data_IF_101013470228
#
_entry.id   IF_101013470228
#
_cell.length_a   1.000
_cell.length_b   1.000
_cell.length_c   1.000
_cell.angle_alpha   90.00
_cell.angle_beta   90.00
_cell.angle_gamma   90.00
#
_symmetry.space_group_name_H-M   'P 1'
#
loop_
_entity.id
_entity.type
_entity.pdbx_description
1 polymer ?
#
# COMPACT_ATOMS: atom_id res chain seq x y z
N UNK A 1 21.09 -10.45 -10.92
CA UNK A 1 20.25 -10.22 -11.40
C UNK A 1 19.19 -9.35 -10.93
N UNK A 2 19.16 -9.53 -9.23
CA UNK A 2 18.71 -8.80 -8.73
C UNK A 2 19.19 -7.82 -7.70
N UNK A 3 20.28 -6.60 -8.04
CA UNK A 3 21.03 -6.06 -7.51
C UNK A 3 20.71 -4.47 -8.47
N UNK A 4 19.26 -3.84 -7.83
CA UNK A 4 19.42 -2.21 -8.78
C UNK A 4 18.66 -2.00 -9.53
N UNK A 5 16.94 -2.62 -9.21
CA UNK A 5 15.84 -2.36 -9.77
C UNK A 5 15.75 -0.88 -9.44
N UNK A 6 16.29 -0.12 -9.96
CA UNK A 6 16.20 1.60 -9.87
C UNK A 6 14.93 1.58 -10.65
N UNK A 7 14.03 2.17 -9.62
CA UNK A 7 12.50 2.39 -10.31
C UNK A 7 12.67 4.05 -11.04
N UNK A 8 12.20 3.40 -11.92
CA UNK A 8 11.86 4.34 -13.22
C UNK A 8 10.65 5.28 -12.84
N UNK A 9 10.49 6.23 -13.13
CA UNK A 9 9.49 7.46 -13.04
C UNK A 9 9.14 8.26 -14.42
N UNK A 10 8.02 8.22 -15.28
CA UNK A 10 7.73 9.09 -15.92
C UNK A 10 8.35 10.57 -15.63
N UNK A 11 9.08 11.32 -16.63
CA UNK A 11 9.44 12.67 -16.14
C UNK A 11 8.44 13.57 -16.15
N UNK A 12 8.54 14.09 -15.01
CA UNK A 12 7.87 15.06 -14.23
C UNK A 12 8.52 16.70 -14.50
N UNK A 13 9.18 16.89 -15.41
CA UNK A 13 9.89 18.19 -15.33
C UNK A 13 10.82 18.25 -14.66
N UNK A 14 12.19 18.44 -15.29
CA UNK A 14 13.56 18.47 -14.26
C UNK A 14 14.07 18.99 -13.43
N UNK A 15 13.39 20.37 -12.97
CA UNK A 15 13.74 21.18 -12.22
C UNK A 15 13.31 21.52 -10.19
N UNK A 16 11.97 20.31 -10.74
CA UNK A 16 11.52 20.47 -9.23
C UNK A 16 12.03 19.31 -7.99
N UNK A 17 11.45 19.68 -6.73
CA UNK A 17 12.64 19.07 -5.88
C UNK A 17 12.04 19.54 -4.32
N UNK A 18 12.23 18.51 -3.72
CA UNK A 18 12.08 19.19 -1.65
C UNK A 18 11.88 18.11 -1.20
N UNK A 19 12.07 18.48 0.18
CA UNK A 19 12.25 17.28 1.24
C UNK A 19 11.38 16.88 1.99
N UNK A 20 10.70 16.02 2.04
CA UNK A 20 9.78 14.95 2.39
C UNK A 20 9.98 14.92 4.23
N UNK A 21 9.23 14.52 4.96
CA UNK A 21 9.06 14.40 6.36
C UNK A 21 10.19 14.85 7.26
N UNK A 22 10.68 16.30 7.00
CA UNK A 22 11.24 16.93 7.51
C UNK A 22 10.15 17.33 9.36
N UNK A 23 9.36 16.13 9.77
CA UNK A 23 8.83 16.55 11.18
C UNK A 23 7.73 15.78 10.46
N UNK A 24 6.98 15.14 12.31
CA UNK A 24 5.42 14.55 11.63
C UNK A 24 4.78 15.39 11.54
N UNK A 25 4.36 16.49 11.50
CA UNK A 25 3.61 17.41 10.82
C UNK A 25 3.77 17.34 9.26
N UNK A 26 4.47 17.02 8.68
CA UNK A 26 4.68 16.88 7.12
C UNK A 26 4.85 15.76 6.42
N UNK A 27 4.12 14.98 7.22
CA UNK A 27 3.48 13.59 6.80
C UNK A 27 2.68 13.17 7.46
N UNK A 28 1.69 13.78 7.37
CA UNK A 28 -0.09 13.24 7.88
C UNK A 28 -0.55 11.62 6.85
N UNK A 29 -0.84 10.92 8.02
CA UNK A 29 -1.90 9.80 7.30
C UNK A 29 -3.23 9.17 7.86
N UNK A 30 -4.40 9.27 6.97
CA UNK A 30 -5.39 8.66 7.70
C UNK A 30 -6.00 7.86 7.16
N UNK A 31 -6.24 6.65 7.71
CA UNK A 31 -6.74 5.35 7.35
C UNK A 31 -8.27 5.35 6.99
N UNK A 32 -8.51 4.87 5.79
CA UNK A 32 -9.91 5.07 5.44
C UNK A 32 -10.48 3.43 5.57
N UNK A 33 -11.82 3.38 6.24
CA UNK A 33 -12.40 1.69 6.02
C UNK A 33 -13.47 1.72 5.20
N UNK A 34 -13.85 0.88 4.52
CA UNK A 34 -15.11 0.98 3.65
C UNK A 34 -16.47 0.63 4.57
N UNK A 35 -16.75 1.01 5.59
CA UNK A 35 -17.77 0.66 6.55
C UNK A 35 -17.58 1.89 7.68
N UNK A 36 -18.65 2.33 8.60
CA UNK A 36 -18.97 2.67 10.12
C UNK A 36 -18.93 1.65 10.78
N UNK A 37 -18.37 2.16 12.39
CA UNK A 37 -18.59 1.56 13.48
C UNK A 37 -20.10 1.25 13.53
N UNK A 38 -20.80 -0.03 13.48
CA UNK A 38 -21.76 -0.49 13.82
C UNK A 38 -22.83 0.20 14.82
N UNK A 39 -22.36 0.60 15.82
CA UNK A 39 -23.07 1.08 17.08
C UNK A 39 -23.35 0.53 18.16
N UNK A 40 -23.03 -1.13 18.13
CA UNK A 40 -23.65 -1.58 19.43
C UNK A 40 -22.33 -3.16 19.34
N UNK A 41 -22.42 -4.24 20.16
CA UNK A 41 -21.69 -5.13 19.94
C UNK A 41 -20.51 -4.95 21.22
N UNK A 42 -19.33 -6.32 21.18
CA UNK A 42 -18.97 -6.11 22.14
C UNK A 42 -17.08 -5.55 22.55
N UNK A 43 -17.03 -4.66 21.06
CA UNK A 43 -15.48 -3.99 20.87
C UNK A 43 -16.16 -2.51 21.21
N UNK A 44 -15.01 -1.97 21.66
CA UNK A 44 -14.77 -0.32 21.52
C UNK A 44 -14.46 -0.32 20.40
N UNK A 45 -14.62 0.74 19.49
CA UNK A 45 -14.07 0.78 18.23
C UNK A 45 -13.37 2.68 18.39
N UNK A 46 -12.12 2.64 18.53
CA UNK A 46 -11.57 3.75 19.03
C UNK A 46 -10.79 4.60 17.65
N UNK A 47 -11.24 5.53 17.26
CA UNK A 47 -10.15 6.78 16.55
C UNK A 47 -9.24 7.04 16.80
N UNK A 48 -8.02 7.03 16.46
CA UNK A 48 -7.05 7.89 17.48
C UNK A 48 -6.27 8.23 16.07
N UNK A 49 -5.76 9.56 16.81
CA UNK A 49 -4.48 10.11 16.30
C UNK A 49 -3.23 10.28 17.10
N UNK A 50 -2.15 9.30 16.31
CA UNK A 50 -0.79 9.15 17.17
C UNK A 50 0.40 10.31 16.33
N UNK A 51 1.46 10.40 16.87
CA UNK A 51 2.58 11.12 16.41
C UNK A 51 3.73 10.37 17.89
N UNK A 52 4.37 9.83 16.78
CA UNK A 52 5.83 9.47 17.67
C UNK A 52 5.43 8.32 18.01
N UNK A 53 4.49 7.07 17.68
CA UNK A 53 4.26 5.66 18.33
C UNK A 53 4.21 5.02 17.63
N UNK A 54 4.31 3.80 17.16
CA UNK A 54 3.82 3.24 16.10
C UNK A 54 2.65 2.36 16.31
N UNK A 55 2.00 1.42 15.24
CA UNK A 55 0.95 1.35 16.01
C UNK A 55 0.57 0.36 16.49
N UNK A 56 1.50 -0.52 17.30
CA UNK A 56 1.85 -1.89 18.19
C UNK A 56 2.12 -1.48 19.87
N UNK A 57 2.79 0.32 19.61
CA UNK A 57 3.29 0.50 20.82
C UNK A 57 1.39 1.37 21.37
N UNK A 58 0.78 1.28 20.38
CA UNK A 58 -0.67 2.09 20.78
C UNK A 58 -1.71 0.64 20.67
N UNK A 59 -1.27 -0.12 20.23
CA UNK A 59 -2.15 -1.61 20.94
C UNK A 59 -2.04 -1.98 22.17
N UNK A 60 -0.36 -2.03 21.93
CA UNK A 60 -0.14 -2.18 24.09
C UNK A 60 -0.69 -1.50 24.84
N UNK A 61 -0.39 -0.02 25.04
CA UNK A 61 -1.26 0.52 25.71
C UNK A 61 -3.00 0.51 26.03
N UNK A 62 -3.19 0.05 24.85
CA UNK A 62 -4.95 -0.08 25.14
C UNK A 62 -5.05 -1.05 25.53
N UNK A 63 -4.18 -2.57 25.15
CA UNK A 63 -4.54 -3.50 26.25
C UNK A 63 -4.10 -3.72 27.23
N UNK A 64 -3.25 -2.79 27.83
CA UNK A 64 -2.88 -2.71 29.68
C UNK A 64 -4.37 -2.19 29.95
N UNK A 65 -4.42 -0.96 29.36
CA UNK A 65 -5.80 -0.14 29.59
C UNK A 65 -6.93 -1.10 30.17
N UNK A 66 -7.22 -1.74 28.75
CA UNK A 66 -8.76 -2.59 29.41
C UNK A 66 -8.71 -3.81 29.59
N UNK A 67 -7.08 -4.19 30.20
CA UNK A 67 -7.08 -5.79 31.10
C UNK A 67 -7.11 -6.59 29.99
N UNK A 68 -6.87 -6.42 29.15
CA UNK A 68 -7.18 -7.73 27.86
C UNK A 68 -5.64 -8.28 26.86
N UNK A 69 -5.54 -8.92 26.61
CA UNK A 69 -4.12 -9.49 25.71
C UNK A 69 -4.24 -8.61 24.13
N UNK A 70 -2.66 -8.21 23.58
CA UNK A 70 -2.41 -7.37 22.91
C UNK A 70 -3.05 -8.12 21.60
N UNK A 71 -3.17 -9.25 21.50
CA UNK A 71 -3.77 -10.27 20.29
C UNK A 71 -5.05 -9.80 19.62
N UNK A 72 -5.57 -9.17 21.09
CA UNK A 72 -6.98 -9.39 21.18
C UNK A 72 -7.51 -7.76 20.35
N UNK A 73 -6.53 -6.85 20.85
CA UNK A 73 -6.44 -5.59 19.73
C UNK A 73 -6.73 -5.72 18.32
N UNK A 74 -7.67 -4.87 17.81
CA UNK A 74 -7.96 -5.04 16.19
C UNK A 74 -7.08 -3.71 15.51
N UNK A 75 -6.93 -3.58 14.38
CA UNK A 75 -6.29 -2.46 13.61
C UNK A 75 -6.11 -3.19 12.39
N UNK A 76 -6.42 -2.17 11.16
CA UNK A 76 -6.64 -2.58 9.93
C UNK A 76 -5.20 -2.65 8.98
N UNK A 77 -3.95 -2.31 9.43
CA UNK A 77 -2.61 -1.72 9.12
C UNK A 77 -1.71 -1.22 10.43
N UNK A 78 -0.75 -1.21 9.71
CA UNK A 78 0.50 -0.78 10.13
C UNK A 78 0.85 0.69 9.64
N UNK A 79 1.46 1.60 10.75
CA UNK A 79 1.23 3.25 10.54
C UNK A 79 2.52 3.32 11.28
N UNK A 80 3.72 4.11 10.41
CA UNK A 80 4.76 4.90 10.77
C UNK A 80 4.49 5.40 12.08
N UNK A 81 5.79 5.66 12.79
CA UNK A 81 5.77 6.39 13.95
C UNK A 81 6.58 7.54 13.68
N UNK A 82 7.22 8.21 12.35
CA UNK A 82 7.73 9.09 12.22
C UNK A 82 6.77 9.97 11.25
N UNK A 83 5.34 10.01 11.23
CA UNK A 83 4.71 10.68 11.12
C UNK A 83 3.05 10.74 12.08
N UNK A 84 2.00 12.18 11.88
CA UNK A 84 0.89 12.35 12.58
C UNK A 84 -0.02 11.13 11.93
N UNK A 85 -0.28 10.16 12.40
CA UNK A 85 -1.22 9.00 12.07
C UNK A 85 -3.33 9.00 12.89
N UNK A 86 -3.73 9.04 11.55
CA UNK A 86 -5.24 8.70 12.37
C UNK A 86 -5.40 7.14 11.85
N UNK A 87 -6.05 6.58 12.48
CA UNK A 87 -5.79 5.24 12.54
C UNK A 87 -7.27 4.40 13.56
N UNK A 88 -7.67 3.12 13.22
CA UNK A 88 -8.59 2.75 13.64
C UNK A 88 -8.42 1.46 14.90
N UNK A 89 -8.92 1.29 15.77
CA UNK A 89 -8.52 0.59 16.42
C UNK A 89 -10.06 -0.57 17.60
N UNK A 90 -9.78 -2.03 17.45
CA UNK A 90 -10.96 -2.11 18.24
C UNK A 90 -10.70 -2.94 19.70
N UNK A 91 -11.00 -2.80 20.75
CA UNK A 91 -10.28 -3.13 21.81
C UNK A 91 -12.02 -4.12 22.54
N UNK A 92 -11.50 -5.26 23.05
CA UNK A 92 -12.59 -6.07 23.19
C UNK A 92 -13.25 -6.12 24.66
N UNK A 93 -13.90 -5.70 25.46
CA UNK A 93 -15.09 -5.10 26.65
C UNK A 93 -16.14 -6.03 26.52
N UNK A 94 -15.89 -7.44 26.55
CA UNK A 94 -17.46 -8.30 27.02
C UNK A 94 -17.83 -8.40 28.45
N UNK A 95 -19.23 -7.62 28.56
CA UNK A 95 -20.00 -7.81 29.60
C UNK A 95 -18.98 -6.94 30.94
N UNK A 96 -18.52 -6.33 30.54
CA UNK A 96 -17.33 -5.51 31.42
C UNK A 96 -17.47 -3.47 31.13
N UNK A 97 -17.74 -2.99 32.03
CA UNK A 97 -18.02 -1.30 32.20
C UNK A 97 -16.54 -1.29 31.22
N UNK A 98 -17.09 0.21 30.24
CA UNK A 98 -15.86 0.55 29.04
C UNK A 98 -14.75 1.28 29.92
N UNK A 99 -13.61 1.22 29.81
CA UNK A 99 -12.77 1.82 30.29
C UNK A 99 -12.40 3.48 29.96
N UNK A 100 -12.11 4.27 30.73
CA UNK A 100 -12.15 5.96 30.24
C UNK A 100 -10.84 5.79 29.64
N UNK A 101 -11.10 5.90 28.10
CA UNK A 101 -10.10 5.87 27.35
C UNK A 101 -9.14 7.25 26.92
N UNK A 102 -9.85 8.19 27.86
CA UNK A 102 -9.05 9.58 28.02
C UNK A 102 -8.08 9.97 29.12
N UNK A 103 -7.66 8.75 29.69
CA UNK A 103 -6.25 8.59 30.53
C UNK A 103 -5.12 8.17 29.96
N UNK A 104 -5.46 8.11 28.66
CA UNK A 104 -4.34 7.40 27.55
C UNK A 104 -3.70 8.50 26.73
N UNK A 105 -4.45 9.85 26.63
CA UNK A 105 -4.26 10.51 25.79
C UNK A 105 -3.32 12.02 26.37
N UNK A 106 -2.37 12.49 25.26
CA UNK A 106 -1.03 13.44 25.67
C UNK A 106 -0.88 13.63 24.40
N UNK A 107 0.48 14.21 24.27
CA UNK A 107 1.05 14.92 23.15
C UNK A 107 1.44 14.01 21.92
N UNK A 108 0.98 12.77 22.19
CA UNK A 108 1.57 11.61 21.51
C UNK A 108 0.44 10.77 20.94
N UNK A 109 -0.55 10.84 21.89
CA UNK A 109 -1.98 9.73 21.72
C UNK A 109 -3.22 11.08 21.96
N UNK A 110 -3.95 11.05 20.99
CA UNK A 110 -5.64 11.70 21.44
C UNK A 110 -6.55 10.63 20.29
N UNK A 111 -7.32 10.24 21.67
CA UNK A 111 -8.85 9.72 21.37
C UNK A 111 -10.12 11.11 20.44
N UNK A 112 -9.70 10.65 19.15
CA UNK A 112 -10.95 11.69 18.15
C UNK A 112 -12.26 11.25 18.52
N UNK A 113 -12.40 9.80 18.16
CA UNK A 113 -14.09 9.31 18.28
C UNK A 113 -13.95 7.44 19.18
N UNK A 114 -14.98 7.40 19.58
CA UNK A 114 -15.51 6.08 20.52
C UNK A 114 -16.72 5.73 19.90
N UNK A 115 -16.80 4.32 19.56
CA UNK A 115 -18.38 3.69 19.24
C UNK A 115 -18.28 2.25 19.48
N UNK A 116 -19.07 2.08 20.03
CA UNK A 116 -19.54 0.13 19.68
C UNK A 116 -19.50 -0.15 18.30
N UNK A 117 -18.85 -1.47 18.43
CA UNK A 117 -18.95 -2.43 17.55
C UNK A 117 -18.89 -3.81 17.39
N UNK A 118 -19.61 -4.44 16.80
CA UNK A 118 -19.65 -5.91 17.14
C UNK A 118 -18.76 -6.95 16.49
N UNK A 119 -17.66 -6.62 15.65
CA UNK A 119 -16.42 -7.24 15.32
C UNK A 119 -15.42 -6.70 15.95
N UNK A 120 -14.04 -7.85 15.65
CA UNK A 120 -12.76 -7.20 15.41
C UNK A 120 -12.05 -6.50 14.49
N UNK A 121 -11.50 -5.55 14.72
CA UNK A 121 -11.16 -5.07 13.53
C UNK A 121 -9.92 -5.72 12.65
N UNK A 122 -9.99 -6.33 11.57
CA UNK A 122 -8.69 -7.60 10.89
C UNK A 122 -7.85 -6.49 9.92
N UNK A 123 -6.64 -7.06 10.09
CA UNK A 123 -5.59 -6.40 9.30
C UNK A 123 -6.04 -6.95 7.88
N UNK A 124 -5.85 -5.65 7.21
CA UNK A 124 -6.48 -5.72 5.58
C UNK A 124 -7.90 -5.16 5.23
N UNK A 125 -8.53 -4.77 6.60
CA UNK A 125 -10.08 -4.18 6.40
C UNK A 125 -9.84 -2.97 6.15
N UNK A 126 -8.90 -2.19 5.67
CA UNK A 126 -9.00 -0.78 5.65
C UNK A 126 -9.10 -0.69 3.40
N UNK A 127 -9.91 0.45 3.23
CA UNK A 127 -10.00 1.02 1.83
C UNK A 127 -8.97 1.65 1.58
N UNK A 128 -7.85 1.93 2.49
CA UNK A 128 -6.92 2.68 2.14
C UNK A 128 -6.74 3.39 2.87
N UNK A 129 -5.67 4.78 2.55
CA UNK A 129 -5.20 5.85 3.62
C UNK A 129 -5.02 7.22 2.42
N UNK A 130 -5.42 8.22 3.07
CA UNK A 130 -5.85 9.43 2.81
C UNK A 130 -4.16 9.81 3.44
N UNK A 131 -3.39 10.79 2.31
CA UNK A 131 -2.15 11.24 2.54
C UNK A 131 -2.04 12.73 2.86
N UNK A 132 -1.92 13.29 3.87
CA UNK A 132 -1.33 15.34 3.34
C UNK A 132 0.12 15.50 4.02
N UNK A 133 0.65 15.61 2.41
CA UNK A 133 1.77 15.85 2.52
C UNK A 133 2.61 17.18 2.34
N UNK A 134 3.56 17.66 2.65
CA UNK A 134 4.25 18.74 2.78
C UNK A 134 5.52 18.54 2.80
N UNK A 135 6.20 19.35 1.36
CA UNK A 135 7.48 19.42 1.04
C UNK A 135 8.04 20.63 1.63
N UNK A 136 9.30 20.29 1.72
CA UNK A 136 9.96 21.48 2.63
C UNK A 136 11.47 22.30 1.67
N UNK A 137 11.80 23.08 1.96
CA UNK A 137 13.55 23.77 1.08
C UNK A 137 12.71 23.26 -0.33
N UNK A 138 11.74 23.57 -1.36
CA UNK A 138 11.39 23.17 -2.59
C UNK A 138 12.46 23.84 -3.67
N UNK A 139 12.76 23.20 -4.56
CA UNK A 139 13.35 23.83 -5.89
C UNK A 139 12.51 23.88 -6.87
N UNK A 140 13.07 24.53 -8.50
CA UNK A 140 12.20 24.88 -9.32
C UNK A 140 11.19 25.91 -8.77
N UNK A 141 10.39 26.64 -9.73
CA UNK A 141 9.49 27.73 -9.62
C UNK A 141 8.20 27.00 -9.76
N UNK A 142 7.46 28.10 -9.12
CA UNK A 142 6.06 27.10 -8.41
C UNK A 142 5.16 27.33 -9.95
N UNK A 143 5.36 27.07 -10.77
CA UNK A 143 4.86 26.91 -12.58
C UNK A 143 5.10 25.84 -12.84
N UNK A 144 6.16 25.13 -12.14
CA UNK A 144 7.04 23.85 -12.63
C UNK A 144 6.29 22.90 -11.90
N UNK A 145 5.87 23.34 -10.65
CA UNK A 145 5.05 22.38 -9.21
C UNK A 145 3.77 22.30 -9.46
N UNK A 146 3.19 23.68 -10.08
CA UNK A 146 1.96 22.60 -10.53
C UNK A 146 1.14 22.38 -11.89
N UNK A 147 2.52 22.29 -12.95
CA UNK A 147 2.12 21.50 -14.35
C UNK A 147 2.96 19.86 -13.67
N UNK A 148 3.90 19.83 -12.82
CA UNK A 148 4.10 18.16 -12.17
C UNK A 148 2.60 17.85 -11.42
N UNK A 149 2.27 18.67 -10.73
CA UNK A 149 1.11 18.03 -9.89
C UNK A 149 -0.46 17.84 -10.72
N UNK A 150 -0.32 18.77 -11.81
CA UNK A 150 -1.81 18.13 -12.64
C UNK A 150 -1.28 17.06 -13.45
N UNK A 151 -0.33 16.89 -13.67
CA UNK A 151 0.25 15.84 -14.61
C UNK A 151 -0.04 14.44 -13.70
N UNK A 152 0.81 14.58 -12.58
CA UNK A 152 0.52 13.46 -11.42
C UNK A 152 -1.55 13.03 -11.12
N UNK A 153 -2.14 14.17 -11.22
CA UNK A 153 -3.51 14.16 -11.25
C UNK A 153 -4.03 13.69 -12.21
N UNK A 154 -3.67 13.66 -13.87
CA UNK A 154 -4.54 13.22 -14.51
C UNK A 154 -3.66 11.88 -15.40
N UNK A 155 -2.45 11.62 -14.75
CA UNK A 155 -1.80 10.35 -15.36
C UNK A 155 -1.72 9.30 -14.39
N UNK A 156 -1.67 9.77 -13.24
CA UNK A 156 -1.31 9.14 -11.97
C UNK A 156 0.75 8.46 -11.72
N UNK A 157 0.74 7.93 -11.27
CA UNK A 157 1.97 7.13 -11.11
C UNK A 157 2.48 5.58 -10.85
N UNK A 158 3.63 5.02 -11.75
CA UNK A 158 3.56 3.86 -11.41
C UNK A 158 3.59 3.24 -10.42
N UNK A 159 2.94 2.04 -9.76
CA UNK A 159 2.84 1.66 -8.42
C UNK A 159 3.57 0.98 -8.08
N UNK A 160 4.76 1.18 -8.02
CA UNK A 160 6.12 0.42 -7.06
C UNK A 160 6.07 0.08 -5.83
N UNK A 161 6.34 -1.54 -5.29
CA UNK A 161 6.77 -1.63 -4.08
C UNK A 161 7.79 -0.93 -4.05
N UNK A 162 7.52 -0.39 -2.49
CA UNK A 162 8.71 0.71 -2.57
C UNK A 162 9.51 0.02 -1.12
N UNK A 163 10.67 0.79 -1.17
CA UNK A 163 12.01 0.30 -0.14
C UNK A 163 11.83 -0.66 0.66
N UNK A 164 11.13 -0.24 1.37
CA UNK A 164 10.66 -0.60 2.86
C UNK A 164 10.16 -2.20 2.98
N UNK A 165 9.61 -2.64 1.80
CA UNK A 165 9.09 -3.66 0.81
C UNK A 165 10.17 -5.25 1.00
N UNK A 166 11.47 -4.12 0.86
CA UNK A 166 12.43 -5.17 0.56
C UNK A 166 13.41 -5.62 1.77
N UNK A 167 13.16 -4.86 2.62
CA UNK A 167 14.03 -4.51 3.50
C UNK A 167 15.45 -3.94 3.63
N UNK A 168 16.58 -4.50 4.43
CA UNK A 168 18.05 -4.17 4.35
C UNK A 168 18.54 -5.52 3.15
N UNK A 169 18.20 -6.80 3.49
CA UNK A 169 19.14 -8.09 2.94
C UNK A 169 17.86 -8.78 2.47
N UNK A 170 16.33 -8.69 2.40
CA UNK A 170 15.77 -9.49 1.79
C UNK A 170 15.90 -9.54 0.49
N UNK A 171 16.38 -9.18 -0.14
CA UNK A 171 16.18 -9.37 -1.72
C UNK A 171 17.46 -10.07 -2.16
N UNK A 172 18.95 -10.12 -1.42
CA UNK A 172 19.59 -11.18 -1.71
C UNK A 172 19.61 -12.07 -1.05
N UNK A 173 18.63 -12.38 0.25
CA UNK A 173 17.90 -13.55 0.87
C UNK A 173 17.35 -13.91 -0.34
N UNK A 174 16.36 -13.67 -0.72
CA UNK A 174 15.36 -14.14 -1.60
C UNK A 174 16.45 -14.47 -3.26
N UNK A 175 16.77 -14.33 -3.34
CA UNK A 175 17.65 -14.40 -4.30
C UNK A 175 18.42 -15.87 -4.35
N UNK A 176 18.86 -16.05 -3.24
CA UNK A 176 19.79 -17.39 -2.53
C UNK A 176 18.61 -18.69 -2.46
N UNK A 177 17.42 -18.07 -1.68
CA UNK A 177 16.15 -18.73 -1.29
C UNK A 177 15.59 -19.50 -3.04
N UNK A 178 15.55 -18.80 -4.08
CA UNK A 178 15.18 -19.00 -5.75
C UNK A 178 16.06 -19.75 -6.30
N UNK A 179 17.36 -19.13 -5.89
CA UNK A 179 18.83 -20.58 -5.97
C UNK A 179 19.03 -21.88 -6.13
N UNK A 180 18.12 -21.86 -4.56
CA UNK A 180 18.11 -23.19 -3.76
C UNK A 180 19.49 -23.50 -2.53
N UNK A 181 20.23 -22.35 -2.82
CA UNK A 181 21.16 -21.99 -2.12
C UNK A 181 21.54 -21.57 -0.18
N UNK A 182 19.88 -21.30 0.14
CA UNK A 182 19.72 -21.13 1.17
C UNK A 182 19.56 -22.29 2.38
N UNK A 183 19.60 -21.91 3.57
CA UNK A 183 19.35 -21.93 4.84
C UNK A 183 18.34 -22.53 5.09
N UNK A 184 17.95 -23.50 5.97
CA UNK A 184 16.36 -23.65 6.41
C UNK A 184 15.97 -22.85 7.25
N UNK A 185 14.68 -22.05 6.25
CA UNK A 185 14.36 -20.84 7.25
C UNK A 185 13.35 -21.25 7.31
N UNK A 186 12.45 -20.49 8.99
CA UNK A 186 11.49 -20.54 9.69
C UNK A 186 10.14 -20.10 8.48
N UNK A 187 9.17 -20.73 8.37
CA UNK A 187 8.26 -20.24 7.64
C UNK A 187 7.77 -18.55 8.03
N UNK A 188 7.54 -18.30 8.55
CA UNK A 188 7.61 -16.33 9.14
C UNK A 188 8.51 -15.93 7.67
N UNK A 189 9.63 -15.98 7.92
CA UNK A 189 11.13 -15.36 7.18
C UNK A 189 10.80 -16.19 5.80
N UNK A 190 10.52 -17.54 5.40
CA UNK A 190 10.11 -17.81 4.33
C UNK A 190 9.00 -16.89 3.29
N UNK A 191 8.09 -16.71 4.22
CA UNK A 191 6.72 -15.69 3.43
C UNK A 191 7.62 -13.78 3.07
N UNK A 192 8.31 -14.01 4.48
CA UNK A 192 9.14 -12.54 3.84
C UNK A 192 9.88 -12.41 2.49
N UNK A 193 10.31 -13.29 2.32
CA UNK A 193 11.17 -13.39 1.41
C UNK A 193 10.78 -13.31 0.33
N UNK A 194 9.75 -14.76 0.40
CA UNK A 194 8.82 -14.70 -1.13
C UNK A 194 7.98 -13.50 -1.39
N UNK A 195 7.86 -12.41 -0.76
CA UNK A 195 6.94 -11.37 -0.70
C UNK A 195 7.83 -10.72 -1.19
N UNK A 196 9.23 -10.58 -1.48
CA UNK A 196 10.28 -9.49 -1.27
C UNK A 196 10.77 -10.13 -2.57
N UNK A 197 10.47 -11.52 -3.60
CA UNK A 197 10.79 -11.64 -4.39
C UNK A 197 9.60 -11.61 -5.40
N UNK A 198 8.55 -11.71 -5.53
CA UNK A 198 7.34 -11.03 -6.26
C UNK A 198 7.52 -9.77 -6.29
N UNK A 199 7.91 -9.25 -5.47
CA UNK A 199 7.41 -7.60 -5.59
C UNK A 199 8.63 -6.89 -6.23
N UNK A 200 9.83 -7.71 -6.18
CA UNK A 200 10.96 -7.33 -7.21
C UNK A 200 10.77 -7.25 -8.66
N UNK A 201 10.06 -8.59 -9.08
CA UNK A 201 9.99 -9.32 -10.24
C UNK A 201 8.64 -8.54 -10.85
N UNK A 202 7.68 -8.11 -10.05
CA UNK A 202 6.12 -6.82 -10.54
C UNK A 202 7.63 -5.28 -10.78
N UNK A 203 8.43 -5.05 -9.72
CA UNK A 203 8.94 -3.70 -10.35
C UNK A 203 9.76 -4.11 -11.46
N UNK A 204 10.18 -5.28 -11.69
CA UNK A 204 11.57 -4.86 -12.58
C UNK A 204 10.62 -5.15 -14.24
N UNK A 205 9.08 -5.50 -14.00
CA UNK A 205 8.35 -5.39 -15.35
C UNK A 205 7.75 -3.64 -15.42
N UNK A 206 7.54 -3.44 -14.29
CA UNK A 206 6.82 -1.91 -14.12
C UNK A 206 7.43 -1.36 -14.63
N UNK A 207 9.08 -0.94 -14.35
CA UNK A 207 10.25 -0.38 -14.95
C UNK A 207 10.55 -0.64 -16.06
N UNK A 208 10.28 -1.75 -16.88
CA UNK A 208 10.77 -1.77 -18.60
C UNK A 208 8.99 -1.07 -18.76
N UNK A 209 8.11 -1.13 -18.56
CA UNK A 209 6.64 -0.10 -18.70
C UNK A 209 6.96 0.91 -19.13
N UNK A 210 7.69 1.58 -17.81
CA UNK A 210 8.04 3.47 -17.86
C UNK A 210 8.83 3.09 -18.56
N UNK A 211 9.98 2.82 -18.49
CA UNK A 211 11.07 2.93 -19.87
C UNK A 211 10.41 3.21 -21.32
N UNK A 212 9.55 1.83 -21.63
CA UNK A 212 9.19 1.99 -23.27
C UNK A 212 7.80 2.45 -23.20
N UNK A 213 7.31 3.63 -22.53
CA UNK A 213 6.33 4.28 -22.39
C UNK A 213 4.58 3.39 -22.36
N UNK A 214 5.14 2.29 -22.13
CA UNK A 214 3.61 1.26 -22.10
C UNK A 214 2.64 1.51 -20.63
N UNK A 215 3.39 1.78 -19.54
CA UNK A 215 2.81 1.52 -18.73
C UNK A 215 1.12 2.22 -18.21
N UNK A 216 0.59 2.73 -18.89
CA UNK A 216 -0.38 3.27 -19.25
C UNK A 216 -1.19 2.98 -20.48
N UNK A 217 -1.00 2.20 -20.88
CA UNK A 217 -1.34 1.68 -22.17
C UNK A 217 -2.26 0.31 -22.29
N UNK A 218 -2.94 -0.18 -22.57
CA UNK A 218 -3.72 -1.51 -23.01
C UNK A 218 -2.48 -2.45 -23.93
N UNK A 219 -1.74 -3.05 -23.32
CA UNK A 219 -1.55 -4.37 -24.33
C UNK A 219 -2.48 -5.30 -24.50
N UNK A 220 -2.08 -6.18 -26.20
CA UNK A 220 -2.52 -7.17 -26.88
C UNK A 220 -2.34 -8.23 -25.71
N UNK A 221 -3.12 -9.18 -25.26
CA UNK A 221 -3.01 -10.07 -23.93
C UNK A 221 -2.71 -9.86 -22.74
N UNK A 222 -3.13 -8.36 -22.41
CA UNK A 222 -2.79 -8.10 -21.06
C UNK A 222 -3.83 -8.24 -20.20
N UNK A 223 -3.53 -9.00 -19.05
CA UNK A 223 -4.45 -9.66 -18.08
C UNK A 223 -4.83 -8.05 -17.16
N UNK A 224 -5.90 -7.61 -16.98
CA UNK A 224 -6.70 -6.06 -16.76
C UNK A 224 -7.55 -6.10 -15.41
N UNK A 225 -7.24 -5.65 -14.60
CA UNK A 225 -7.90 -5.55 -12.96
C UNK A 225 -9.02 -4.33 -13.55
N UNK A 226 -10.85 -4.75 -12.56
CA UNK A 226 -11.59 -3.42 -12.68
C UNK A 226 -11.45 -2.83 -11.39
N UNK A 227 -11.52 -1.61 -11.64
CA UNK A 227 -11.45 -0.81 -10.38
C UNK A 227 -12.54 -1.05 -9.35
N UNK A 228 -12.04 -0.96 -8.06
CA UNK A 228 -12.38 -1.01 -6.79
C UNK A 228 -12.82 -2.25 -6.31
N UNK A 229 -12.70 -3.49 -7.18
CA UNK A 229 -12.48 -4.88 -6.94
C UNK A 229 -11.08 -5.66 -7.37
N UNK A 230 -11.29 -7.16 -7.27
CA UNK A 230 -10.52 -8.04 -7.18
C UNK A 230 -10.54 -8.95 -8.39
N UNK A 231 -11.42 -8.94 -9.17
CA UNK A 231 -12.17 -8.80 -10.39
C UNK A 231 -11.04 -8.88 -11.67
N UNK A 232 -10.43 -9.78 -12.52
CA UNK A 232 -9.47 -9.61 -13.56
C UNK A 232 -9.78 -10.37 -14.77
N UNK A 233 -9.10 -10.23 -15.38
CA UNK A 233 -9.72 -10.94 -17.20
C UNK A 233 -8.39 -10.78 -17.88
N UNK A 234 -8.46 -11.63 -19.11
CA UNK A 234 -7.31 -11.19 -20.45
C UNK A 234 -8.23 -10.36 -21.18
N UNK A 235 -7.46 -9.37 -21.85
CA UNK A 235 -7.61 -8.38 -23.00
C UNK A 235 -7.51 -8.83 -24.08
N UNK A 236 -7.67 -9.34 -25.13
CA UNK A 236 -7.51 -9.67 -26.39
C UNK A 236 -7.87 -8.65 -27.49
N UNK A 237 -6.58 -8.37 -28.52
CA UNK A 237 -7.16 -7.57 -29.71
C UNK A 237 -8.33 -8.42 -30.42
N UNK A 238 -8.38 -9.31 -30.29
CA UNK A 238 -9.36 -10.09 -30.95
C UNK A 238 -11.11 -10.21 -30.21
N UNK A 239 -11.17 -9.08 -29.20
CA UNK A 239 -12.39 -9.15 -28.25
C UNK A 239 -12.75 -7.84 -28.82
N UNK A 240 -14.65 -8.13 -29.35
CA UNK A 240 -15.16 -7.52 -30.25
C UNK A 240 -15.34 -5.86 -29.74
N UNK A 241 -14.85 -5.44 -28.50
CA UNK A 241 -14.97 -4.46 -27.91
C UNK A 241 -13.68 -3.81 -27.39
N UNK A 242 -12.66 -4.03 -28.15
CA UNK A 242 -11.06 -3.28 -27.77
C UNK A 242 -11.34 -2.03 -27.64
N UNK A 243 -11.45 -1.31 -28.26
CA UNK A 243 -11.94 0.09 -28.38
C UNK A 243 -12.94 0.68 -26.80
N UNK A 244 -13.77 -0.58 -26.88
CA UNK A 244 -14.37 0.22 -25.12
C UNK A 244 -13.53 -0.20 -23.84
N UNK A 245 -12.45 -1.32 -24.10
CA UNK A 245 -11.58 -1.61 -23.27
C UNK A 245 -10.52 -0.65 -23.03
N UNK A 246 -10.54 0.39 -23.99
CA UNK A 246 -9.21 1.59 -24.56
C UNK A 246 -10.07 2.48 -23.80
N UNK A 247 -11.28 2.77 -23.84
CA UNK A 247 -12.45 3.94 -23.13
C UNK A 247 -12.22 3.77 -21.68
N UNK A 248 -12.54 2.52 -21.17
CA UNK A 248 -13.05 2.21 -20.01
C UNK A 248 -11.33 2.19 -19.03
N UNK A 249 -10.10 2.16 -19.76
CA UNK A 249 -8.78 2.13 -19.07
C UNK A 249 -8.53 3.80 -18.77
N UNK A 250 -9.26 4.96 -20.01
CA UNK A 250 -9.22 6.04 -20.00
C UNK A 250 -9.97 6.92 -19.05
N UNK A 251 -11.00 6.02 -18.67
CA UNK A 251 -12.02 6.23 -17.47
C UNK A 251 -11.52 5.63 -16.04
N UNK A 252 -10.07 5.29 -16.60
CA UNK A 252 -9.51 5.00 -14.85
C UNK A 252 -10.62 3.64 -13.83
N UNK A 253 -11.52 3.21 -14.96
CA UNK A 253 -12.47 1.63 -14.56
C UNK A 253 -11.77 0.00 -15.15
N UNK A 254 -10.72 0.59 -15.64
CA UNK A 254 -10.01 -0.43 -16.10
C UNK A 254 -8.42 -0.62 -15.51
N UNK A 255 -7.75 -1.34 -15.29
CA UNK A 255 -5.99 -1.27 -14.65
C UNK A 255 -5.53 -2.32 -15.46
N UNK A 256 -4.17 -2.02 -16.62
CA UNK A 256 -3.29 -2.86 -16.72
C UNK A 256 -2.63 -3.42 -15.39
N UNK A 257 -2.30 -4.79 -14.94
CA UNK A 257 -1.68 -5.10 -14.57
C UNK A 257 -0.17 -5.87 -14.53
N UNK A 258 0.71 -5.98 -13.28
CA UNK A 258 1.83 -7.18 -13.81
C UNK A 258 1.92 -7.91 -12.39
N UNK A 259 2.93 -8.94 -13.00
CA UNK A 259 3.28 -9.93 -12.72
C UNK A 259 3.71 -10.02 -10.73
N UNK A 260 2.46 -11.24 -10.05
CA UNK A 260 3.17 -11.41 -9.23
C UNK A 260 3.45 -12.99 -9.23
N UNK A 261 4.89 -13.70 -9.28
CA UNK A 261 5.07 -14.88 -9.73
C UNK A 261 4.50 -16.11 -8.28
N UNK A 262 4.32 -17.34 -9.20
CA UNK A 262 4.06 -18.21 -8.26
C UNK A 262 3.74 -19.23 -9.08
N UNK A 263 2.78 -20.14 -8.06
CA UNK A 263 2.49 -21.53 -8.89
C UNK A 263 1.32 -21.98 -9.72
N UNK A 264 0.64 -20.44 -10.21
CA UNK A 264 -0.73 -20.28 -11.20
C UNK A 264 -0.27 -20.45 -12.50
N UNK A 265 -1.41 -20.60 -13.60
CA UNK A 265 -1.59 -20.40 -14.81
C UNK A 265 -2.10 -19.02 -15.52
N UNK A 266 -2.76 -18.53 -14.53
CA UNK A 266 -2.73 -16.75 -15.21
C UNK A 266 -1.87 -16.06 -15.07
N UNK A 267 -1.35 -16.13 -16.81
CA UNK A 267 -0.57 -14.79 -17.32
C UNK A 267 -1.04 -14.01 -17.99
N UNK A 268 -0.49 -13.15 -18.69
CA UNK A 268 -0.73 -12.56 -20.04
C UNK A 268 -0.21 -13.47 -21.44
N UNK A 269 -1.07 -12.78 -22.17
CA UNK A 269 -0.61 -13.14 -23.69
C UNK A 269 0.10 -12.37 -24.65
N UNK A 270 0.27 -13.02 -25.80
CA UNK A 270 0.83 -11.68 -26.70
C UNK A 270 1.90 -10.95 -26.31
N UNK A 271 1.88 -9.75 -26.27
CA UNK A 271 2.53 -8.66 -26.58
C UNK A 271 2.75 -8.74 -24.94
N UNK A 272 1.59 -8.50 -23.83
CA UNK A 272 2.06 -8.25 -22.73
C UNK A 272 2.98 -9.69 -22.33
N UNK A 273 2.82 -10.84 -22.87
CA UNK A 273 3.56 -11.70 -22.30
C UNK A 273 4.87 -11.46 -23.02
N UNK A 274 5.44 -11.09 -23.72
CA UNK A 274 6.37 -10.94 -24.45
C UNK A 274 7.58 -9.76 -23.53
N UNK A 275 6.74 -8.71 -23.44
CA UNK A 275 7.07 -8.01 -22.39
C UNK A 275 7.74 -8.12 -21.20
N UNK A 276 6.65 -8.89 -20.36
CA UNK A 276 7.10 -9.25 -19.27
C UNK A 276 8.11 -10.50 -19.16
N UNK A 277 8.26 -11.14 -19.79
CA UNK A 277 9.54 -12.27 -20.38
C UNK A 277 10.83 -12.02 -20.93
N UNK A 278 10.73 -10.50 -21.42
CA UNK A 278 12.04 -9.73 -21.67
C UNK A 278 12.32 -8.91 -20.27
N UNK A 279 11.68 -8.48 -19.12
CA UNK A 279 11.66 -7.88 -18.35
C UNK A 279 12.45 -8.98 -17.25
N UNK A 280 12.13 -10.26 -16.88
CA UNK A 280 12.28 -10.87 -15.78
C UNK A 280 13.38 -11.95 -16.27
#
# INVERSE_FOLDING_TARGET
MISGLERQYPRLDEDIGGVLRRGPDTFFVQELLPFQPSGVGEHVFLHIEKCGLNTEEVARRLARHAGVHVRDIGYAGLKDRHARTRQFFTVPVPGRAEPDWTVLENEHLKILERHRHDRKLRRGAHLGNRFRLSLRVLRGSRRDWDVALHRLERLGFPNYFGGQRFGHDNLAAAARLLAGTGQRLQRGQRGLLWSAARSALFNAVLTERVRTGSWQTLLPGERVQLEGSHSHFLARRSDADWSALEARLHAWDLHPSGPLPGSGTDGPEDEAAQVEQAAL
#
